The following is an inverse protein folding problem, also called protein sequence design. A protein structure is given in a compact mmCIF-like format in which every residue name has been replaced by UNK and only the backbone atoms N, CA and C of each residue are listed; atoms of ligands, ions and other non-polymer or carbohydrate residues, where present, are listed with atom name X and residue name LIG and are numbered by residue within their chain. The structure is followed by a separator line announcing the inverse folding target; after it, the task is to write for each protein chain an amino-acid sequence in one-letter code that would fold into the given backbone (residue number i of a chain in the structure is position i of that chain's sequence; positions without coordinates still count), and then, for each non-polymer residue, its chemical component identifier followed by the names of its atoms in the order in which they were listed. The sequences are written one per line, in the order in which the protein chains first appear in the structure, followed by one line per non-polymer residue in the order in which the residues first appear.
data_IF_167157939012
#
_entry.id   IF_167157939012
#
_cell.length_a   1.000
_cell.length_b   1.000
_cell.length_c   1.000
_cell.angle_alpha   90.00
_cell.angle_beta   90.00
_cell.angle_gamma   90.00
#
_symmetry.space_group_name_H-M   'P 1'
#
loop_
_entity.id
_entity.type
_entity.pdbx_description
1 polymer ?
#
# COMPACT_ATOMS: atom_id res chain seq x y z
N UNK A 1 27.35 -5.34 8.68
CA UNK A 1 27.16 -4.09 8.32
C UNK A 1 26.35 -2.88 9.24
N UNK A 2 26.55 -1.31 9.15
CA UNK A 2 26.18 -1.28 10.02
C UNK A 2 24.85 -0.42 9.67
N UNK A 3 24.21 -0.59 10.72
CA UNK A 3 22.67 -0.33 10.30
C UNK A 3 22.31 1.18 10.15
N UNK A 4 23.08 1.74 11.02
CA UNK A 4 23.36 3.24 11.14
C UNK A 4 23.71 4.06 10.01
N UNK A 5 24.50 3.29 9.39
CA UNK A 5 24.91 3.98 7.62
C UNK A 5 23.94 4.22 6.81
N UNK A 6 22.82 4.07 6.82
CA UNK A 6 21.38 4.23 5.98
C UNK A 6 20.26 5.02 6.66
N UNK A 7 20.37 4.74 8.11
CA UNK A 7 19.39 5.60 8.58
C UNK A 7 18.18 6.66 8.09
N UNK A 8 18.73 7.72 7.49
CA UNK A 8 17.84 8.28 6.60
C UNK A 8 18.34 8.00 5.08
N UNK A 9 18.67 7.34 4.34
CA UNK A 9 18.79 7.03 2.71
C UNK A 9 17.64 6.40 2.75
N UNK A 10 17.34 5.26 3.49
CA UNK A 10 16.23 4.26 3.32
C UNK A 10 14.79 4.67 2.85
N UNK A 11 14.58 6.54 3.53
CA UNK A 11 13.30 6.78 3.65
C UNK A 11 13.09 8.00 2.47
N UNK A 12 13.91 7.83 1.62
CA UNK A 12 14.36 8.93 0.29
C UNK A 12 14.64 8.13 -0.75
N UNK A 13 15.47 7.26 -0.29
CA UNK A 13 15.64 6.75 -1.98
C UNK A 13 15.89 4.89 -1.22
N UNK A 14 15.56 3.96 -2.21
CA UNK A 14 15.37 2.67 -2.91
C UNK A 14 16.99 2.36 -2.34
N UNK A 15 16.87 1.38 -1.95
CA UNK A 15 17.56 -0.02 -0.44
C UNK A 15 17.08 -0.88 -1.72
N UNK A 16 18.33 -1.89 -2.30
CA UNK A 16 18.08 -3.13 -2.86
C UNK A 16 19.48 -3.73 -2.96
N UNK A 17 19.57 -4.99 -3.89
CA UNK A 17 20.17 -5.71 -3.62
C UNK A 17 20.15 -7.18 -4.35
N UNK A 18 21.08 -8.33 -4.17
CA UNK A 18 20.94 -9.39 -4.47
C UNK A 18 21.24 -10.73 -3.47
N UNK A 19 20.95 -12.09 -3.77
CA UNK A 19 21.44 -12.75 -3.36
C UNK A 19 22.96 -13.30 -3.76
N UNK A 20 24.33 -13.25 -3.21
CA UNK A 20 25.44 -13.67 -3.73
C UNK A 20 25.37 -15.10 -4.66
N UNK A 21 26.03 -15.84 -5.53
CA UNK A 21 26.05 -17.29 -5.91
C UNK A 21 24.88 -17.68 -7.05
N UNK A 22 24.06 -16.84 -7.49
CA UNK A 22 23.17 -17.75 -8.54
C UNK A 22 21.75 -18.11 -7.55
N UNK A 23 21.29 -18.82 -8.90
CA UNK A 23 19.49 -19.18 -8.01
C UNK A 23 20.18 -20.10 -6.98
N UNK A 24 21.07 -20.87 -6.59
CA UNK A 24 21.76 -21.98 -5.42
C UNK A 24 21.73 -20.64 -4.56
N UNK A 25 23.09 -19.90 -4.73
CA UNK A 25 22.69 -18.55 -3.24
C UNK A 25 21.84 -18.29 -2.91
N UNK A 26 20.41 -17.56 -3.73
CA UNK A 26 19.51 -17.47 -3.69
C UNK A 26 18.74 -18.39 -2.59
N UNK A 27 18.73 -19.53 -3.09
CA UNK A 27 18.45 -20.30 -2.11
C UNK A 27 18.25 -20.97 -1.19
N UNK A 28 19.96 -20.84 -0.71
CA UNK A 28 20.32 -21.14 0.51
C UNK A 28 20.43 -20.07 1.43
N UNK A 29 20.35 -18.96 0.84
CA UNK A 29 19.64 -17.47 1.61
C UNK A 29 18.39 -17.53 1.74
N UNK A 30 17.50 -17.99 1.63
CA UNK A 30 15.76 -17.79 1.56
C UNK A 30 15.43 -19.00 2.37
N UNK A 31 16.31 -20.42 2.33
CA UNK A 31 16.40 -22.13 3.01
C UNK A 31 17.21 -21.70 4.70
N UNK A 32 18.01 -22.31 4.71
CA UNK A 32 19.55 -22.15 5.68
C UNK A 32 19.76 -21.14 6.27
N UNK A 33 19.79 -19.97 5.70
CA UNK A 33 20.44 -18.91 6.35
C UNK A 33 19.37 -17.67 6.53
N UNK A 34 17.82 -18.03 6.38
CA UNK A 34 16.80 -17.41 6.35
C UNK A 34 16.86 -16.25 7.39
N UNK A 35 16.36 -16.31 8.68
CA UNK A 35 16.21 -15.25 9.16
C UNK A 35 17.29 -14.51 9.72
N UNK A 36 18.69 -14.83 9.73
CA UNK A 36 19.63 -13.50 9.52
C UNK A 36 19.20 -12.79 8.43
N UNK A 37 19.00 -13.58 7.14
CA UNK A 37 18.69 -12.74 6.00
C UNK A 37 17.68 -11.48 6.17
N UNK A 38 16.66 -12.33 6.77
CA UNK A 38 15.01 -11.69 6.72
C UNK A 38 15.86 -10.23 7.86
N UNK A 39 16.34 -10.45 9.09
CA UNK A 39 16.44 -9.45 9.76
C UNK A 39 17.63 -8.39 9.44
N UNK A 40 18.83 -8.57 8.33
CA UNK A 40 19.20 -7.92 7.82
C UNK A 40 18.69 -6.77 6.50
N UNK A 41 17.72 -7.65 5.66
CA UNK A 41 16.60 -6.82 5.13
C UNK A 41 15.85 -6.15 6.03
N UNK A 42 15.40 -6.01 7.19
CA UNK A 42 14.70 -5.49 8.25
C UNK A 42 15.68 -4.31 8.94
N UNK A 43 16.65 -4.62 9.22
CA UNK A 43 17.57 -3.85 9.58
C UNK A 43 18.09 -2.39 8.49
N UNK A 44 18.26 -3.02 7.35
CA UNK A 44 19.29 -2.15 6.46
C UNK A 44 17.65 -1.56 5.26
N UNK A 45 16.34 -1.97 5.68
CA UNK A 45 15.10 -0.85 4.92
C UNK A 45 15.15 -1.64 3.59
N UNK A 46 15.45 -3.05 3.22
CA UNK A 46 15.41 -3.04 1.39
C UNK A 46 14.23 -3.16 1.01
N UNK A 47 13.60 -2.23 -0.28
CA UNK A 47 12.79 -1.94 -0.87
C UNK A 47 12.03 -3.08 -1.98
N UNK A 48 13.51 -4.07 -2.37
CA UNK A 48 13.26 -5.18 -2.98
C UNK A 48 14.15 -5.96 -3.57
N UNK A 49 14.53 -7.13 -3.86
CA UNK A 49 15.60 -7.93 -3.82
C UNK A 49 15.55 -8.16 -5.30
N UNK A 50 16.25 -8.12 -6.07
CA UNK A 50 16.74 -8.55 -7.48
C UNK A 50 16.98 -10.26 -7.83
N UNK A 51 16.80 -10.76 -8.72
CA UNK A 51 16.92 -12.07 -8.83
C UNK A 51 18.12 -12.70 -8.35
N UNK A 52 19.10 -11.97 -8.03
CA UNK A 52 20.34 -12.70 -8.17
C UNK A 52 21.15 -13.69 -9.60
N UNK A 53 20.40 -13.44 -11.19
CA UNK A 53 20.49 -14.37 -11.84
C UNK A 53 19.77 -15.36 -12.22
N UNK A 54 17.92 -15.60 -11.40
CA UNK A 54 17.73 -16.80 -11.29
C UNK A 54 16.51 -16.44 -10.79
N UNK A 55 15.17 -17.27 -11.32
CA UNK A 55 13.95 -17.64 -10.47
C UNK A 55 14.19 -18.60 -9.59
N UNK A 56 13.83 -18.16 -8.18
CA UNK A 56 13.67 -19.04 -7.10
C UNK A 56 12.57 -19.66 -6.84
N UNK A 57 12.90 -20.51 -7.21
CA UNK A 57 11.58 -21.71 -6.95
C UNK A 57 11.63 -22.45 -5.61
N UNK A 58 10.30 -22.26 -4.74
CA UNK A 58 10.17 -23.31 -3.33
C UNK A 58 10.82 -24.62 -3.69
N UNK A 59 11.56 -24.99 -2.70
CA UNK A 59 11.68 -26.74 -2.37
C UNK A 59 11.41 -27.32 -2.14
N UNK A 60 10.58 -26.62 -0.98
CA UNK A 60 9.59 -27.58 0.23
C UNK A 60 8.68 -26.36 0.58
N UNK A 61 7.77 -26.54 1.49
CA UNK A 61 6.59 -25.44 2.06
C UNK A 61 7.16 -24.44 3.09
N UNK A 62 7.98 -25.23 3.97
CA UNK A 62 8.82 -24.49 4.82
C UNK A 62 9.56 -23.43 4.03
N UNK A 63 10.55 -23.15 2.87
CA UNK A 63 10.95 -22.41 1.74
C UNK A 63 10.04 -21.70 1.35
N UNK A 64 8.75 -22.22 0.66
CA UNK A 64 7.73 -21.47 0.71
C UNK A 64 7.21 -20.22 1.50
N UNK A 65 7.10 -20.91 2.77
CA UNK A 65 6.79 -19.95 4.10
C UNK A 65 7.89 -18.90 4.14
N UNK A 66 9.29 -19.05 3.91
CA UNK A 66 10.00 -18.27 4.35
C UNK A 66 9.96 -17.30 3.27
N UNK A 67 10.04 -17.85 1.85
CA UNK A 67 9.73 -16.78 0.21
C UNK A 67 8.11 -15.74 1.05
N UNK A 68 7.41 -16.19 0.87
CA UNK A 68 6.20 -15.32 1.65
C UNK A 68 6.20 -14.60 2.59
N UNK A 69 7.14 -14.89 3.73
CA UNK A 69 7.85 -13.82 4.45
C UNK A 69 8.52 -12.45 4.00
N UNK A 70 9.65 -13.14 3.53
CA UNK A 70 10.31 -11.97 2.88
C UNK A 70 9.88 -11.39 2.01
N UNK A 71 8.81 -11.43 0.69
CA UNK A 71 8.05 -10.77 0.19
C UNK A 71 6.84 -9.82 0.49
N UNK A 72 6.73 -10.00 1.70
CA UNK A 72 5.55 -9.68 2.50
C UNK A 72 6.17 -8.61 3.22
N UNK A 73 7.88 -8.71 3.49
CA UNK A 73 8.45 -8.06 4.01
C UNK A 73 8.94 -6.74 3.53
N UNK A 74 9.89 -7.40 2.35
CA UNK A 74 10.51 -6.24 1.36
C UNK A 74 9.44 -4.43 1.27
N UNK A 75 10.32 -3.52 1.19
CA UNK A 75 9.61 -2.11 0.72
C UNK A 75 8.21 -2.25 1.37
N UNK A 76 7.31 -1.44 0.78
CA UNK A 76 6.05 -1.01 1.43
C UNK A 76 5.25 -2.14 0.96
N UNK A 77 3.95 -2.04 2.18
CA UNK A 77 2.96 -3.11 2.57
C UNK A 77 1.70 -2.48 2.64
N UNK A 78 1.71 -1.22 2.55
CA UNK A 78 0.20 -0.39 2.65
C UNK A 78 -1.38 -1.22 3.32
N UNK A 79 -2.02 -1.02 4.41
CA UNK A 79 -3.28 -1.92 4.87
C UNK A 79 -3.63 -0.78 5.05
N UNK A 80 -4.77 -0.67 4.62
CA UNK A 80 -5.99 0.39 5.49
C UNK A 80 -6.40 -0.41 6.43
N UNK A 81 -6.37 0.33 7.84
CA UNK A 81 -7.01 -0.15 9.48
C UNK A 81 -8.28 0.55 9.41
N UNK A 82 -8.35 1.56 9.06
CA UNK A 82 -9.79 2.74 9.42
C UNK A 82 -9.86 3.57 8.48
N UNK A 83 -11.17 3.81 8.19
CA UNK A 83 -11.64 4.98 8.04
C UNK A 83 -13.02 5.51 8.29
N UNK A 84 -12.92 6.85 9.41
CA UNK A 84 -13.86 7.35 9.97
C UNK A 84 -14.25 8.62 9.20
N UNK A 85 -15.81 8.79 9.44
CA UNK A 85 -16.27 10.05 8.82
C UNK A 85 -17.66 10.19 9.35
N UNK A 86 -18.19 11.41 9.38
CA UNK A 86 -20.08 11.40 9.22
C UNK A 86 -20.33 10.63 8.28
N UNK A 87 -21.66 9.57 8.97
CA UNK A 87 -22.31 8.61 7.94
C UNK A 87 -23.37 9.59 7.10
N UNK A 88 -23.73 10.83 7.67
CA UNK A 88 -24.69 11.35 6.27
C UNK A 88 -23.51 12.48 5.80
N UNK A 89 -23.99 13.39 5.11
CA UNK A 89 -23.76 14.53 4.64
C UNK A 89 -24.16 15.32 3.65
N UNK A 90 -24.00 16.25 3.57
CA UNK A 90 -25.66 17.37 2.84
C UNK A 90 -24.67 17.55 0.82
N UNK A 91 -25.02 17.21 -0.14
CA UNK A 91 -24.26 17.15 -1.07
C UNK A 91 -24.42 18.90 -1.40
N UNK A 92 -22.78 18.81 -2.02
CA UNK A 92 -22.53 20.74 -2.21
C UNK A 92 -21.80 20.78 -0.86
N UNK A 93 -21.67 19.82 0.00
CA UNK A 93 -20.54 20.00 1.19
C UNK A 93 -19.71 19.56 0.95
N UNK A 94 -18.74 19.52 2.47
CA UNK A 94 -17.40 18.80 2.36
C UNK A 94 -17.76 17.79 3.44
N UNK A 95 -16.84 16.91 3.01
CA UNK A 95 -16.96 15.33 4.23
C UNK A 95 -15.38 15.47 4.90
N UNK A 96 -15.09 15.81 6.17
CA UNK A 96 -13.78 15.63 6.74
C UNK A 96 -14.25 14.18 7.34
N UNK A 97 -12.85 13.37 6.63
CA UNK A 97 -12.58 11.97 6.88
C UNK A 97 -11.28 11.60 7.07
N UNK A 98 -11.05 10.73 8.24
CA UNK A 98 -9.49 10.00 9.33
C UNK A 98 -9.73 9.11 8.34
N UNK A 99 -8.39 8.62 7.74
CA UNK A 99 -7.90 8.09 7.18
C UNK A 99 -6.54 6.96 8.11
N UNK A 100 -6.92 5.78 8.52
CA UNK A 100 -5.68 5.25 9.45
C UNK A 100 -4.85 3.86 8.12
N UNK A 101 -3.56 4.07 8.34
CA UNK A 101 -3.36 3.41 7.26
C UNK A 101 -1.85 2.51 7.84
N UNK A 102 -1.40 1.24 7.71
CA UNK A 102 -0.41 0.82 8.11
C UNK A 102 0.64 -0.01 7.21
N UNK A 103 1.86 1.02 7.46
CA UNK A 103 2.40 0.40 6.23
C UNK A 103 3.04 -1.00 6.91
N UNK A 104 3.23 -2.15 6.40
CA UNK A 104 3.54 -3.38 7.00
C UNK A 104 5.13 -3.79 6.38
N UNK A 105 5.24 -3.32 5.44
CA UNK A 105 6.55 -3.31 5.20
C UNK A 105 7.97 -3.05 5.52
N UNK A 106 9.32 -2.92 5.20
CA UNK A 106 9.90 -2.21 5.79
C UNK A 106 10.83 -0.97 4.94
N UNK A 107 10.13 -0.42 4.15
CA UNK A 107 10.72 0.52 2.89
C UNK A 107 9.01 1.08 3.30
N UNK A 108 9.14 2.57 2.69
CA UNK A 108 8.57 3.35 2.25
C UNK A 108 8.13 3.49 1.00
N UNK A 109 6.82 3.92 0.29
CA UNK A 109 6.88 4.20 -1.72
C UNK A 109 7.11 4.86 -1.99
N UNK A 110 8.30 5.23 -3.10
CA UNK A 110 9.08 6.72 -3.05
C UNK A 110 8.42 7.49 -4.34
N UNK A 111 7.36 7.07 -4.33
CA UNK A 111 7.06 7.69 -5.89
C UNK A 111 5.51 8.63 -5.28
N UNK A 112 5.41 9.82 -5.63
CA UNK A 112 4.38 10.77 -5.46
C UNK A 112 3.31 10.43 -6.03
N UNK A 113 2.41 9.13 -5.98
CA UNK A 113 1.38 8.53 -6.53
C UNK A 113 0.14 8.91 -6.01
N UNK A 114 -0.82 9.37 -6.41
CA UNK A 114 -2.14 9.94 -5.96
C UNK A 114 -2.71 8.63 -5.26
N UNK A 115 -3.57 9.45 -3.99
CA UNK A 115 -4.48 8.76 -2.80
C UNK A 115 -5.63 9.14 -3.56
N UNK A 116 -6.68 8.64 -4.22
CA UNK A 116 -8.15 8.66 -5.08
C UNK A 116 -9.46 8.33 -4.08
N UNK A 117 -10.71 8.74 -3.63
CA UNK A 117 -11.66 8.83 -3.14
C UNK A 117 -12.05 8.45 -4.33
N UNK A 118 -13.90 7.13 -4.23
CA UNK A 118 -14.17 7.45 -5.17
C UNK A 118 -16.16 7.33 -4.79
N UNK A 119 -16.72 7.76 -5.04
CA UNK A 119 -18.27 7.70 -4.17
C UNK A 119 -19.16 6.62 -5.67
N UNK A 120 -19.45 5.30 -5.35
CA UNK A 120 -20.07 4.78 -5.86
C UNK A 120 -21.34 4.57 -5.99
N UNK A 121 -22.11 4.22 -7.14
CA UNK A 121 -23.47 4.30 -6.09
C UNK A 121 -23.97 2.68 -6.49
N UNK A 122 -25.15 2.38 -6.39
CA UNK A 122 -25.69 1.13 -5.86
C UNK A 122 -25.49 0.25 -7.63
N UNK A 123 -25.87 1.14 -8.33
CA UNK A 123 -25.63 0.67 -9.89
C UNK A 123 -24.16 0.45 -10.23
N UNK A 124 -23.44 0.52 -9.44
CA UNK A 124 -21.42 0.36 -9.34
C UNK A 124 -21.39 1.39 -10.36
N UNK A 125 -21.69 2.81 -10.67
CA UNK A 125 -21.55 3.58 -11.18
C UNK A 125 -20.50 4.38 -10.51
N UNK A 126 -19.42 5.21 -10.94
CA UNK A 126 -18.84 6.16 -10.22
C UNK A 126 -19.12 7.75 -10.25
N UNK A 127 -20.13 8.03 -9.14
CA UNK A 127 -20.37 9.36 -8.99
C UNK A 127 -19.68 10.71 -8.88
N UNK A 128 -18.67 9.96 -8.24
CA UNK A 128 -17.67 10.58 -8.10
C UNK A 128 -15.95 10.76 -7.81
N UNK A 129 -14.94 11.25 -7.95
CA UNK A 129 -13.82 10.54 -8.20
C UNK A 129 -12.78 11.91 -7.40
N UNK A 130 -11.99 11.93 -6.71
CA UNK A 130 -11.77 12.67 -6.33
C UNK A 130 -10.10 12.50 -5.84
N UNK A 131 -8.69 12.87 -5.85
CA UNK A 131 -7.46 13.24 -5.63
C UNK A 131 -7.25 13.92 -4.41
N UNK A 132 -6.66 13.05 -2.92
CA UNK A 132 -6.99 13.59 -1.75
C UNK A 132 -5.23 14.17 -1.41
N UNK A 133 -5.73 14.77 -0.70
CA UNK A 133 -3.98 15.62 -0.28
C UNK A 133 -3.51 14.68 0.85
N UNK A 134 -2.58 13.56 0.10
CA UNK A 134 -1.94 12.69 1.31
C UNK A 134 -0.60 12.60 -0.01
N UNK A 135 0.03 12.83 1.16
CA UNK A 135 1.91 11.83 0.40
C UNK A 135 1.84 10.87 1.00
N UNK A 136 1.81 9.82 -0.03
CA UNK A 136 1.74 8.64 0.63
C UNK A 136 3.31 7.93 0.75
N UNK A 137 4.28 8.81 0.06
CA UNK A 137 6.13 8.40 0.79
C UNK A 137 6.01 8.94 1.88
N UNK A 138 5.43 9.63 3.02
CA UNK A 138 5.30 9.76 4.24
C UNK A 138 4.63 8.64 5.19
N UNK A 139 4.52 7.44 4.70
CA UNK A 139 4.02 6.43 5.21
C UNK A 139 5.34 5.06 5.15
N UNK A 140 5.75 5.84 5.88
CA UNK A 140 6.82 4.49 6.28
C UNK A 140 6.49 3.68 7.46
N UNK A 141 7.41 3.12 7.68
CA UNK A 141 7.09 1.49 8.09
C UNK A 141 6.15 1.84 9.36
N UNK A 142 4.81 1.47 9.96
CA UNK A 142 4.30 1.59 11.00
C UNK A 142 3.20 1.82 10.88
N UNK A 143 2.15 2.33 11.81
CA UNK A 143 1.06 3.36 11.38
C UNK A 143 0.75 4.64 11.52
N UNK A 144 0.42 5.40 10.49
CA UNK A 144 -0.10 6.62 10.32
C UNK A 144 -1.70 6.68 10.42
N UNK A 145 -2.13 8.12 10.68
CA UNK A 145 -3.52 8.61 10.59
C UNK A 145 -3.25 10.16 10.06
N UNK A 146 -4.20 10.53 8.88
CA UNK A 146 -4.52 11.48 8.03
C UNK A 146 -5.85 11.75 8.00
N UNK A 147 -5.97 13.18 7.85
CA UNK A 147 -6.91 13.43 8.22
C UNK A 147 -7.31 14.28 6.60
N UNK A 148 -8.69 13.80 6.02
CA UNK A 148 -8.58 13.83 4.97
C UNK A 148 -10.17 14.81 4.64
N UNK A 149 -10.58 15.65 3.22
CA UNK A 149 -11.38 16.13 2.89
C UNK A 149 -11.91 15.36 1.03
N UNK A 150 -13.00 15.77 1.66
CA UNK A 150 -13.56 15.39 0.49
C UNK A 150 -14.90 16.15 -0.03
N UNK A 151 -14.83 17.05 -1.16
CA UNK A 151 -16.50 17.76 -1.49
C UNK A 151 -16.82 17.29 -2.46
N UNK A 152 -18.09 17.27 -2.15
CA UNK A 152 -19.26 16.43 -2.73
C UNK A 152 -19.74 17.46 -3.93
N UNK A 153 -19.86 17.02 -4.92
CA UNK A 153 -20.98 17.80 -5.92
C UNK A 153 -22.17 18.12 -5.50
N UNK A 154 -22.70 19.46 -6.04
CA UNK A 154 -23.94 19.42 -5.53
C UNK A 154 -25.33 18.70 -6.05
N UNK A 155 -25.06 18.68 -7.08
CA UNK A 155 -25.76 17.51 -7.66
C UNK A 155 -25.90 15.91 -7.75
N UNK A 156 -24.96 15.47 -6.83
CA UNK A 156 -24.94 14.16 -6.67
C UNK A 156 -26.63 14.09 -5.73
N UNK A 157 -27.19 13.02 -6.18
CA UNK A 157 -28.76 12.11 -5.80
C UNK A 157 -28.69 12.22 -4.11
N UNK A 158 -29.47 12.63 -2.89
CA UNK A 158 -30.04 11.75 -2.12
C UNK A 158 -29.96 10.21 -2.10
N UNK A 159 -28.97 9.57 -1.91
CA UNK A 159 -28.76 8.17 -1.62
C UNK A 159 -27.77 7.82 -1.18
N UNK A 160 -27.64 6.42 -0.21
CA UNK A 160 -26.24 6.04 -0.15
C UNK A 160 -25.38 5.64 -1.15
N UNK A 161 -23.70 5.63 -1.16
CA UNK A 161 -23.14 5.42 -1.68
C UNK A 161 -21.74 4.95 -1.15
N UNK A 162 -21.43 4.05 -1.75
CA UNK A 162 -19.86 3.26 -1.55
C UNK A 162 -18.76 4.21 -1.64
N UNK A 163 -18.14 3.90 -0.50
CA UNK A 163 -16.79 4.90 -0.07
C UNK A 163 -15.61 4.15 -0.55
N UNK A 164 -14.80 4.13 -1.86
CA UNK A 164 -13.96 3.49 -1.96
C UNK A 164 -12.42 4.29 -2.31
N UNK A 165 -11.74 3.31 -2.21
CA UNK A 165 -9.89 4.30 -2.00
C UNK A 165 -9.11 3.11 -3.15
N UNK A 166 -8.28 3.80 -3.71
CA UNK A 166 -6.93 3.83 -4.41
C UNK A 166 -6.23 4.58 -4.78
N UNK A 167 -4.86 3.38 -5.34
CA UNK A 167 -4.13 4.96 -5.14
C UNK A 167 -3.62 4.64 -6.64
N UNK A 168 -3.48 5.70 -7.75
CA UNK A 168 -3.34 5.84 -9.12
C UNK A 168 -2.08 6.03 -9.20
N UNK A 169 -1.78 5.19 -10.27
CA UNK A 169 -0.92 5.26 -11.37
C UNK A 169 -0.87 6.71 -11.96
N UNK A 170 0.20 8.09 -12.11
CA UNK A 170 -0.13 8.95 -12.67
C UNK A 170 -0.02 8.95 -14.03
N UNK A 171 0.77 7.74 -14.83
CA UNK A 171 1.38 7.85 -16.40
C UNK A 171 -0.95 6.54 -16.60
N UNK A 172 -1.24 6.21 -16.15
CA UNK A 172 -2.59 5.89 -16.65
C UNK A 172 -3.70 6.32 -16.31
N UNK A 173 -3.93 7.19 -14.85
CA UNK A 173 -4.83 7.97 -14.50
C UNK A 173 -5.57 6.59 -13.83
N UNK A 174 -5.06 5.78 -13.11
CA UNK A 174 -5.80 4.31 -12.76
C UNK A 174 -5.45 3.62 -11.58
N UNK A 175 -5.74 2.77 -10.61
CA UNK A 175 -4.86 1.93 -9.85
C UNK A 175 -4.24 1.15 -10.00
N UNK A 176 -3.39 1.76 -9.58
CA UNK A 176 -2.03 0.81 -10.44
C UNK A 176 -1.05 0.05 -8.69
N UNK A 177 -0.91 0.73 -7.19
CA UNK A 177 -0.68 0.28 -6.26
C UNK A 177 -1.69 -0.43 -5.53
N UNK A 178 -1.58 -1.41 -5.07
CA UNK A 178 -2.70 -2.11 -4.41
C UNK A 178 -2.41 -1.93 -2.79
N UNK A 179 -3.55 -2.29 -1.98
CA UNK A 179 -3.58 -1.97 -0.45
C UNK A 179 -3.62 -3.83 -0.33
N UNK A 180 -2.63 -4.36 0.72
CA UNK A 180 -2.62 -5.21 1.63
C UNK A 180 -3.96 -5.90 2.07
N UNK A 181 -5.17 -5.55 1.05
CA UNK A 181 -6.40 -5.70 1.59
C UNK A 181 -7.35 -6.66 1.47
N UNK A 182 -8.39 -7.34 1.27
CA UNK A 182 -9.12 -8.12 0.57
C UNK A 182 -10.58 -7.09 -0.01
N UNK A 183 -11.35 -7.46 -0.83
CA UNK A 183 -12.29 -7.06 -1.15
C UNK A 183 -12.17 -5.95 -2.45
N UNK A 184 -11.25 -6.07 -2.62
CA UNK A 184 -10.93 -4.92 -4.04
C UNK A 184 -12.09 -5.64 -5.05
N UNK A 185 -12.70 -4.05 -6.20
CA UNK A 185 -13.17 -4.48 -7.00
C UNK A 185 -12.90 -5.02 -8.37
N UNK A 186 -13.37 -5.09 -9.45
CA UNK A 186 -12.71 -5.03 -10.80
C UNK A 186 -11.61 -3.91 -11.40
N UNK A 187 -12.48 -2.99 -11.37
CA UNK A 187 -11.37 -1.76 -10.90
C UNK A 187 -10.33 -1.51 -10.35
N UNK A 188 -10.08 -2.19 -9.34
CA UNK A 188 -8.64 -1.81 -8.59
C UNK A 188 -8.96 -1.20 -7.38
N UNK A 189 -10.48 -0.65 -6.72
CA UNK A 189 -10.86 -0.04 -5.40
C UNK A 189 -11.40 -0.94 -4.62
N UNK A 190 -10.96 -0.21 -3.18
CA UNK A 190 -11.12 -0.82 -2.47
C UNK A 190 -12.30 -0.35 -1.30
N UNK A 191 -13.16 -1.05 -1.27
CA UNK A 191 -14.13 -0.79 -0.50
C UNK A 191 -13.83 0.04 1.36
N UNK A 192 -14.12 1.17 1.93
CA UNK A 192 -13.88 1.11 3.21
C UNK A 192 -14.87 1.72 3.96
N UNK A 193 -15.64 2.01 3.68
CA UNK A 193 -17.09 2.58 4.20
C UNK A 193 -18.71 2.97 3.59
N UNK A 194 -19.33 3.57 3.74
CA UNK A 194 -20.67 3.72 3.11
C UNK A 194 -21.19 5.18 3.64
N UNK A 195 -21.49 5.84 2.85
CA UNK A 195 -21.96 7.48 2.82
C UNK A 195 -23.38 8.12 2.85
N UNK A 196 -24.29 8.18 3.51
CA UNK A 196 -25.42 8.62 2.61
C UNK A 196 -25.68 10.14 2.76
N UNK A 197 -26.05 10.82 1.74
CA UNK A 197 -26.38 11.80 0.49
C UNK A 197 -28.07 12.24 1.67
N UNK A 198 -28.19 13.09 2.06
CA UNK A 198 -29.17 13.59 2.40
C UNK A 198 -29.79 15.42 2.05
#
# INVERSE_FOLDING_TARGET
IDPGLNDQVWKNAIITGEFCGGGSGAAAGTSERFDLNLDFVKQTHWSFIGPAGGVVTPQDEQHRANLDLLHKTLGYRFVIRAVDHAAAAAPGGSLAMSLTVENKGVAPFYFAWPLVAYLVAADGSTAMMQELAADIRTWLPGVHTLSLMLNLPADLPASEYDVKLAIHDPLTGAPGVMFANTGRDEAGRYLVSKLSLE
#
